data_IF_901240948905
#
_entry.id   IF_901240948905
#
_cell.length_a   1.000
_cell.length_b   1.000
_cell.length_c   1.000
_cell.angle_alpha   90.00
_cell.angle_beta   90.00
_cell.angle_gamma   90.00
#
_symmetry.space_group_name_H-M   'P 1'
#
loop_
_entity.id
_entity.type
_entity.pdbx_description
1 polymer ?
#
# COMPACT_ATOMS: atom_id res chain seq x y z
N UNK A 1 18.51 -14.81 10.27
CA UNK A 1 17.75 -14.35 11.16
C UNK A 1 16.04 -14.55 10.48
N UNK A 2 15.56 -15.84 10.39
CA UNK A 2 14.30 -16.07 9.50
C UNK A 2 13.57 -15.31 10.94
N UNK A 3 12.57 -14.83 10.14
CA UNK A 3 11.73 -13.94 10.83
C UNK A 3 10.17 -14.40 10.46
N UNK A 4 9.96 -15.25 11.31
CA UNK A 4 8.22 -15.33 11.14
C UNK A 4 7.59 -15.92 12.31
N UNK A 5 7.06 -15.10 12.58
CA UNK A 5 5.63 -15.73 14.23
C UNK A 5 5.21 -16.79 13.37
N UNK A 6 4.94 -17.37 14.65
CA UNK A 6 3.96 -18.58 14.43
C UNK A 6 2.60 -18.19 14.72
N UNK A 7 1.95 -18.37 13.39
CA UNK A 7 0.43 -17.83 13.59
C UNK A 7 -0.59 -19.09 13.30
N UNK A 8 -1.60 -18.70 14.22
CA UNK A 8 -2.90 -19.74 14.14
C UNK A 8 -4.05 -19.95 13.42
N UNK A 9 -4.32 -20.52 13.11
CA UNK A 9 -5.73 -21.07 11.75
C UNK A 9 -6.92 -22.06 12.08
N UNK A 10 -8.21 -21.49 11.83
CA UNK A 10 -8.90 -22.39 12.49
C UNK A 10 -9.54 -22.60 10.66
N UNK A 11 -9.54 -23.75 10.61
CA UNK A 11 -9.66 -24.36 9.64
C UNK A 11 -11.08 -24.92 9.64
N UNK A 12 -12.19 -23.83 8.24
CA UNK A 12 -13.77 -25.09 8.13
C UNK A 12 -13.63 -25.67 6.95
N UNK A 13 -13.93 -26.87 6.60
CA UNK A 13 -14.21 -27.70 5.79
C UNK A 13 -15.89 -28.38 5.56
N UNK A 14 -16.57 -28.22 4.69
CA UNK A 14 -17.99 -27.98 4.49
C UNK A 14 -18.20 -29.49 3.09
N UNK A 15 -18.41 -30.67 4.37
CA UNK A 15 -18.82 -31.62 3.65
C UNK A 15 -20.32 -31.59 2.57
N UNK A 16 -20.78 -30.49 2.52
CA UNK A 16 -21.87 -30.49 1.34
C UNK A 16 -21.63 -30.20 -0.13
N UNK A 17 -20.50 -29.53 0.12
CA UNK A 17 -19.84 -29.09 -1.16
C UNK A 17 -18.49 -29.39 -1.44
N UNK A 18 -17.63 -29.92 -0.57
CA UNK A 18 -16.33 -30.61 -0.58
C UNK A 18 -15.49 -29.07 -0.60
N UNK A 19 -16.17 -27.39 -0.04
CA UNK A 19 -15.70 -26.42 0.13
C UNK A 19 -14.75 -25.97 1.25
N UNK A 20 -13.70 -25.10 1.58
CA UNK A 20 -12.76 -24.88 2.72
C UNK A 20 -12.72 -23.41 3.00
N UNK A 21 -12.69 -23.52 3.85
CA UNK A 21 -12.32 -21.80 4.46
C UNK A 21 -11.63 -21.70 5.74
N UNK A 22 -10.50 -20.53 5.73
CA UNK A 22 -9.54 -20.59 6.31
C UNK A 22 -9.40 -19.54 6.91
N UNK A 23 -9.84 -19.46 8.53
CA UNK A 23 -9.65 -18.38 9.31
C UNK A 23 -8.53 -18.14 10.13
N UNK A 24 -7.82 -16.68 10.01
CA UNK A 24 -6.67 -16.55 10.89
C UNK A 24 -7.06 -16.09 12.22
N UNK A 25 -6.74 -17.11 13.34
CA UNK A 25 -6.82 -16.50 14.71
C UNK A 25 -5.92 -15.35 15.03
N UNK A 26 -6.25 -14.48 15.61
CA UNK A 26 -5.84 -12.93 16.40
C UNK A 26 -5.55 -12.89 17.65
N UNK A 27 -4.97 -13.59 18.38
CA UNK A 27 -5.17 -12.94 19.77
C UNK A 27 -4.57 -11.84 20.45
N UNK A 28 -5.40 -10.81 20.46
CA UNK A 28 -5.24 -9.12 20.58
C UNK A 28 -5.54 -8.93 22.43
N UNK A 29 -4.80 -9.00 22.97
CA UNK A 29 -4.71 -9.09 24.76
C UNK A 29 -5.79 -10.66 24.76
N UNK A 30 -7.08 -10.29 25.75
CA UNK A 30 -7.89 -10.96 26.57
C UNK A 30 -9.01 -11.18 24.99
N UNK A 31 -9.13 -10.77 24.14
CA UNK A 31 -9.99 -10.57 23.23
C UNK A 31 -9.45 -11.97 22.03
N UNK A 32 -9.97 -12.79 21.98
CA UNK A 32 -10.02 -13.46 20.19
C UNK A 32 -10.63 -13.30 19.57
N UNK A 33 -10.53 -13.09 18.57
CA UNK A 33 -10.65 -12.62 17.28
C UNK A 33 -10.49 -13.52 15.84
N UNK A 34 -11.33 -13.71 14.88
CA UNK A 34 -10.75 -14.73 14.07
C UNK A 34 -11.37 -13.42 11.96
N UNK A 35 -10.51 -13.79 11.71
CA UNK A 35 -10.62 -13.37 10.51
C UNK A 35 -10.50 -14.07 9.06
N UNK A 36 -10.91 -13.87 7.89
CA UNK A 36 -10.55 -14.96 6.74
C UNK A 36 -9.37 -14.54 6.36
N UNK A 37 -8.50 -15.77 6.05
CA UNK A 37 -7.61 -15.74 5.60
C UNK A 37 -8.03 -16.06 4.01
N UNK A 38 -8.79 -17.16 4.04
CA UNK A 38 -8.88 -17.47 2.40
C UNK A 38 -10.95 -17.81 2.72
N UNK A 39 -11.37 -16.99 1.68
CA UNK A 39 -12.54 -17.15 1.33
C UNK A 39 -12.94 -18.65 1.10
N UNK A 40 -14.22 -19.30 1.51
CA UNK A 40 -15.11 -20.69 1.32
C UNK A 40 -14.53 -20.92 -0.29
N UNK A 41 -14.11 -21.78 -0.66
CA UNK A 41 -13.44 -22.46 -2.07
C UNK A 41 -13.12 -23.35 -1.99
N UNK A 42 -13.30 -24.56 -3.25
CA UNK A 42 -12.61 -25.67 -3.21
C UNK A 42 -10.91 -25.50 -3.26
N UNK A 43 -10.69 -25.71 -2.65
CA UNK A 43 -8.87 -25.62 -2.22
C UNK A 43 -8.30 -27.25 -3.09
N UNK A 44 -7.51 -26.78 -3.96
CA UNK A 44 -6.47 -27.56 -5.06
C UNK A 44 -5.16 -28.76 -4.02
N UNK A 45 -5.10 -29.51 -4.09
CA UNK A 45 -3.88 -29.93 -3.55
C UNK A 45 -2.70 -29.52 -4.20
N UNK A 46 -3.00 -29.37 -5.33
CA UNK A 46 -1.88 -29.21 -6.21
C UNK A 46 -1.90 -28.07 -7.19
N UNK A 47 -1.96 -26.77 -6.15
CA UNK A 47 -2.24 -25.69 -6.92
C UNK A 47 -1.44 -25.25 -8.15
N UNK A 48 -0.07 -25.11 -8.34
CA UNK A 48 0.90 -25.20 -9.41
C UNK A 48 -0.22 -25.53 -10.87
N UNK A 49 -0.58 -26.69 -11.00
CA UNK A 49 -1.16 -27.06 -12.20
C UNK A 49 -2.27 -27.04 -12.22
N UNK A 50 -3.01 -26.25 -11.82
CA UNK A 50 -4.32 -25.22 -11.54
C UNK A 50 -4.25 -24.40 -12.89
N UNK A 51 -3.30 -24.11 -13.17
CA UNK A 51 -2.86 -23.28 -14.37
C UNK A 51 -3.19 -23.86 -15.35
N UNK A 52 -2.59 -24.91 -16.00
CA UNK A 52 -2.77 -25.76 -16.86
C UNK A 52 -4.07 -26.69 -17.16
N UNK A 53 -4.94 -26.45 -15.96
CA UNK A 53 -5.81 -27.55 -16.10
C UNK A 53 -7.51 -26.27 -16.31
N UNK A 54 -7.22 -25.15 -15.48
CA UNK A 54 -8.56 -24.31 -15.42
C UNK A 54 -8.38 -23.30 -15.72
N UNK A 55 -8.80 -23.43 -17.97
CA UNK A 55 -9.11 -22.09 -18.04
C UNK A 55 -10.56 -22.25 -17.72
N UNK A 56 -10.95 -20.88 -17.22
CA UNK A 56 -12.69 -20.56 -17.19
C UNK A 56 -13.77 -21.44 -17.13
N UNK A 57 -13.92 -22.00 -16.01
CA UNK A 57 -15.62 -21.86 -15.51
C UNK A 57 -16.82 -22.88 -16.40
N UNK A 58 -16.19 -24.06 -16.30
CA UNK A 58 -17.11 -25.48 -16.81
C UNK A 58 -17.38 -26.20 -15.36
N UNK A 59 -18.44 -26.47 -15.31
CA UNK A 59 -19.07 -27.40 -14.18
C UNK A 59 -18.64 -28.70 -13.91
N UNK A 60 -18.00 -29.08 -15.15
CA UNK A 60 -17.97 -30.58 -15.92
C UNK A 60 -16.26 -30.89 -15.57
N UNK A 61 -15.50 -29.75 -15.23
CA UNK A 61 -14.14 -29.65 -14.78
C UNK A 61 -13.88 -30.46 -13.64
N UNK A 62 -14.76 -30.41 -13.07
CA UNK A 62 -14.88 -29.71 -11.46
C UNK A 62 -14.99 -31.52 -10.63
N UNK A 63 -15.66 -32.29 -11.61
CA UNK A 63 -16.04 -33.82 -11.36
C UNK A 63 -14.91 -34.82 -11.73
N UNK A 64 -14.38 -34.32 -12.79
CA UNK A 64 -13.07 -35.23 -13.44
C UNK A 64 -11.90 -34.81 -12.50
N UNK A 65 -12.00 -33.97 -11.93
CA UNK A 65 -10.47 -33.57 -10.86
C UNK A 65 -10.44 -34.04 -9.40
N UNK A 66 -11.68 -34.04 -9.18
CA UNK A 66 -12.27 -34.29 -7.59
C UNK A 66 -11.36 -34.95 -6.44
N UNK A 67 -10.05 -35.82 -7.19
CA UNK A 67 -9.19 -36.36 -6.56
C UNK A 67 -8.09 -35.69 -6.47
N UNK A 68 -7.68 -34.80 -7.06
CA UNK A 68 -6.98 -33.68 -7.25
C UNK A 68 -7.76 -32.10 -6.23
N UNK A 69 -8.74 -32.64 -5.72
CA UNK A 69 -9.07 -31.54 -4.54
C UNK A 69 -9.22 -32.18 -2.86
N UNK A 70 -8.71 -31.17 -2.49
CA UNK A 70 -8.68 -31.52 -0.66
C UNK A 70 -9.75 -32.20 -0.33
N UNK A 71 -9.83 -33.67 0.05
CA UNK A 71 -11.26 -34.22 0.86
C UNK A 71 -10.75 -34.71 2.04
N UNK A 72 -12.22 -34.42 3.15
CA UNK A 72 -11.88 -35.28 4.24
C UNK A 72 -10.82 -36.31 4.92
N UNK A 73 -10.59 -36.92 3.76
CA UNK A 73 -9.14 -38.11 3.86
C UNK A 73 -8.17 -37.38 3.91
N UNK A 74 -8.12 -36.21 3.67
CA UNK A 74 -6.61 -35.72 3.54
C UNK A 74 -6.30 -34.77 4.61
N UNK A 75 -7.33 -34.47 5.31
CA UNK A 75 -7.19 -33.71 7.11
C UNK A 75 -7.37 -34.55 7.89
N UNK A 76 -6.34 -34.94 8.03
CA UNK A 76 -5.98 -35.81 9.48
C UNK A 76 -5.01 -35.00 9.89
N UNK A 77 -5.25 -35.58 11.48
CA UNK A 77 -4.81 -34.68 12.73
C UNK A 77 -3.06 -35.41 12.48
N UNK A 78 -2.13 -34.16 12.96
CA UNK A 78 -0.58 -34.62 12.39
C UNK A 78 -0.33 -34.24 10.98
N UNK A 79 -1.19 -34.75 10.20
CA UNK A 79 -0.45 -34.29 8.60
C UNK A 79 -0.41 -32.38 8.24
N UNK A 80 0.49 -32.13 7.23
CA UNK A 80 0.35 -30.97 7.01
C UNK A 80 -0.03 -30.56 5.59
N UNK A 81 -0.33 -29.97 5.35
CA UNK A 81 -1.41 -29.35 4.09
C UNK A 81 -1.18 -28.04 3.13
N UNK A 82 -0.68 -28.44 1.47
CA UNK A 82 -0.30 -27.12 1.14
C UNK A 82 -1.14 -26.51 0.68
N UNK A 83 -1.76 -24.87 1.17
CA UNK A 83 -2.79 -24.18 0.79
C UNK A 83 -2.17 -23.22 0.02
N UNK A 84 -2.34 -23.18 -1.35
CA UNK A 84 -2.02 -22.05 -2.04
C UNK A 84 -0.10 -21.72 -2.03
N UNK A 85 0.47 -22.77 -1.54
CA UNK A 85 2.16 -22.80 -1.19
C UNK A 85 2.33 -22.19 0.48
N UNK A 86 1.55 -21.65 1.26
CA UNK A 86 1.55 -22.11 2.60
C UNK A 86 1.33 -23.63 3.12
N UNK A 87 2.05 -23.65 3.95
CA UNK A 87 2.00 -25.31 4.80
C UNK A 87 1.35 -24.91 5.62
N UNK A 88 0.66 -25.78 6.14
CA UNK A 88 -0.52 -25.68 7.37
C UNK A 88 -0.41 -26.82 8.15
N UNK A 89 0.11 -27.24 9.21
CA UNK A 89 0.45 -28.53 9.85
C UNK A 89 -1.09 -28.44 11.03
N UNK A 90 -2.00 -29.31 11.13
CA UNK A 90 -3.17 -29.84 11.46
C UNK A 90 -3.07 -30.28 13.25
N UNK A 91 -2.41 -29.58 14.00
CA UNK A 91 -2.78 -30.09 15.23
C UNK A 91 -3.85 -30.43 16.06
N UNK A 92 -5.03 -30.12 15.76
CA UNK A 92 -6.17 -30.55 16.45
C UNK A 92 -7.62 -30.47 15.57
N UNK A 93 -8.68 -31.61 16.12
CA UNK A 93 -9.95 -31.09 15.86
C UNK A 93 -11.38 -31.34 16.43
N UNK A 94 -12.61 -30.17 15.94
CA UNK A 94 -13.55 -30.74 17.38
C UNK A 94 -13.52 -31.68 17.31
N UNK A 95 -14.29 -31.85 18.57
CA UNK A 95 -15.22 -33.24 19.21
C UNK A 95 -16.16 -33.77 18.37
N UNK A 96 -16.89 -32.50 17.83
CA UNK A 96 -18.37 -33.20 16.59
C UNK A 96 -17.43 -33.34 15.42
N UNK A 97 -16.37 -33.06 15.04
CA UNK A 97 -15.52 -33.28 13.52
C UNK A 97 -15.11 -34.99 13.92
N UNK A 98 -14.37 -35.31 14.82
CA UNK A 98 -13.72 -36.38 15.64
C UNK A 98 -15.18 -37.73 15.02
N UNK A 99 -16.22 -37.18 15.82
CA UNK A 99 -17.55 -38.10 15.61
C UNK A 99 -17.92 -38.41 14.00
N UNK A 100 -17.86 -37.25 13.29
CA UNK A 100 -18.49 -37.24 12.33
C UNK A 100 -16.81 -38.36 11.07
N UNK A 101 -15.59 -38.09 11.39
CA UNK A 101 -14.92 -39.04 11.24
C UNK A 101 -14.97 -40.67 11.55
N UNK A 102 -15.49 -41.00 12.49
CA UNK A 102 -15.78 -42.23 12.81
C UNK A 102 -16.80 -42.98 12.46
N UNK A 103 -18.01 -41.96 12.59
CA UNK A 103 -19.37 -42.63 11.91
C UNK A 103 -19.22 -42.85 10.38
N UNK A 104 -19.12 -41.77 9.61
CA UNK A 104 -19.37 -41.02 7.95
C UNK A 104 -18.09 -42.27 7.17
N UNK A 105 -16.52 -41.97 7.67
CA UNK A 105 -15.44 -42.35 7.17
C UNK A 105 -14.93 -43.86 7.80
N UNK A 106 -15.38 -44.11 8.89
CA UNK A 106 -14.37 -44.72 9.97
C UNK A 106 -13.27 -45.40 9.90
N UNK A 107 -12.69 -43.54 10.01
CA UNK A 107 -11.37 -43.34 10.51
C UNK A 107 -11.44 -42.71 11.91
N UNK A 108 -10.88 -43.27 12.48
CA UNK A 108 -10.02 -43.04 13.88
C UNK A 108 -9.25 -41.53 13.54
N UNK A 109 -9.40 -40.31 14.14
CA UNK A 109 -8.77 -39.31 14.23
C UNK A 109 -7.67 -39.53 15.23
N UNK A 110 -6.45 -39.18 14.80
CA UNK A 110 -5.48 -38.74 15.89
C UNK A 110 -5.53 -38.25 17.26
N UNK A 111 -5.03 -38.33 18.03
CA UNK A 111 -4.86 -37.50 18.99
C UNK A 111 -4.52 -36.28 18.61
N UNK A 112 -4.88 -35.51 19.74
CA UNK A 112 -4.33 -33.40 19.68
C UNK A 112 -3.31 -33.34 19.70
N UNK A 113 -2.14 -33.59 19.07
CA UNK A 113 -0.64 -32.51 18.91
C UNK A 113 -0.11 -31.75 20.42
N UNK A 114 0.96 -31.61 20.91
CA UNK A 114 0.96 -30.61 22.06
C UNK A 114 1.48 -29.81 21.43
N UNK A 115 0.18 -27.98 21.83
CA UNK A 115 0.68 -26.71 21.05
C UNK A 115 2.24 -26.69 21.53
N UNK A 116 2.81 -26.13 20.49
CA UNK A 116 3.68 -25.62 20.16
C UNK A 116 4.08 -23.79 21.08
N UNK A 117 4.23 -23.95 22.41
CA UNK A 117 4.31 -23.13 23.79
C UNK A 117 5.12 -21.99 22.85
N UNK A 118 4.90 -20.89 21.45
CA UNK A 118 5.79 -20.14 21.52
C UNK A 118 6.09 -19.10 22.72
N UNK A 119 7.08 -19.34 23.64
CA UNK A 119 7.56 -18.33 24.37
C UNK A 119 7.46 -16.86 23.95
N UNK A 120 6.47 -16.19 23.99
CA UNK A 120 6.82 -14.47 23.84
C UNK A 120 7.88 -14.12 24.33
N UNK A 121 8.70 -13.59 23.30
CA UNK A 121 10.23 -13.26 23.75
C UNK A 121 10.17 -12.19 24.96
N UNK A 122 10.81 -12.89 26.07
CA UNK A 122 10.68 -11.58 27.02
C UNK A 122 10.90 -10.02 26.64
N UNK A 123 10.25 -9.52 27.65
CA UNK A 123 9.99 -7.99 27.10
C UNK A 123 11.43 -7.44 26.89
N UNK A 124 12.01 -7.23 25.99
CA UNK A 124 13.25 -7.00 25.47
C UNK A 124 13.60 -5.68 26.27
N UNK A 125 14.52 -5.34 27.47
CA UNK A 125 14.75 -4.46 28.26
C UNK A 125 14.69 -3.29 27.76
N UNK A 126 13.80 -3.20 28.85
CA UNK A 126 13.56 -1.18 27.85
C UNK A 126 14.68 -0.26 28.62
N UNK A 127 15.22 0.33 27.54
CA UNK A 127 16.07 1.38 27.81
C UNK A 127 15.94 1.42 29.24
N UNK A 128 17.50 1.59 30.13
CA UNK A 128 17.03 1.65 31.13
C UNK A 128 16.45 2.83 31.74
N UNK A 129 15.42 3.06 32.19
CA UNK A 129 14.40 4.42 32.47
C UNK A 129 15.16 5.14 33.21
N UNK A 130 15.96 5.80 32.19
CA UNK A 130 16.84 6.92 32.70
C UNK A 130 15.53 8.15 33.48
N UNK A 131 16.03 7.61 34.93
CA UNK A 131 15.63 8.81 36.17
C UNK A 131 16.06 9.81 35.99
N UNK A 132 16.11 10.60 34.66
CA UNK A 132 16.35 12.13 34.37
C UNK A 132 15.64 12.54 35.00
N UNK A 133 15.50 13.41 36.30
CA UNK A 133 14.63 14.41 37.11
C UNK A 133 13.97 15.29 35.82
N UNK A 134 12.69 15.26 35.97
CA UNK A 134 11.90 15.73 34.82
C UNK A 134 12.19 16.74 34.05
N UNK A 135 12.63 17.74 34.96
CA UNK A 135 13.18 19.51 34.46
C UNK A 135 14.59 19.25 33.32
N UNK A 136 15.27 18.32 33.30
CA UNK A 136 16.89 18.55 32.24
C UNK A 136 15.97 17.71 31.09
N UNK A 137 15.95 16.46 31.16
CA UNK A 137 15.26 15.86 29.64
C UNK A 137 13.67 17.13 29.27
N UNK A 138 13.23 17.94 29.40
CA UNK A 138 12.42 18.20 28.82
C UNK A 138 13.10 20.09 28.10
N UNK A 139 13.84 20.43 29.07
CA UNK A 139 14.89 21.44 28.03
C UNK A 139 15.76 20.73 26.93
N UNK A 140 16.11 19.53 27.19
CA UNK A 140 16.98 19.10 25.80
C UNK A 140 16.10 18.48 25.17
N UNK A 141 14.68 18.06 24.97
CA UNK A 141 13.68 18.12 24.01
C UNK A 141 13.33 19.28 23.09
N UNK A 142 13.20 20.26 24.40
CA UNK A 142 13.01 21.33 23.38
C UNK A 142 14.21 22.16 22.47
N UNK A 143 15.34 21.40 22.78
CA UNK A 143 16.50 22.44 21.96
C UNK A 143 16.69 21.42 21.06
N UNK A 144 16.42 19.81 21.13
CA UNK A 144 16.21 18.83 19.95
C UNK A 144 15.15 19.03 18.66
N UNK A 145 13.96 19.68 19.23
CA UNK A 145 12.63 19.89 18.40
C UNK A 145 13.05 21.02 17.52
N UNK A 146 13.85 21.95 17.33
CA UNK A 146 14.15 22.70 16.38
C UNK A 146 15.27 21.99 15.39
N UNK A 147 16.18 20.78 15.78
CA UNK A 147 16.78 20.23 14.80
C UNK A 147 15.96 18.87 14.02
N UNK A 148 15.44 18.40 14.68
CA UNK A 148 14.25 18.14 13.66
C UNK A 148 13.63 18.24 12.76
N UNK A 149 13.31 19.71 12.87
CA UNK A 149 12.46 20.07 11.83
C UNK A 149 13.35 20.86 10.69
N UNK A 150 14.84 20.69 10.78
CA UNK A 150 15.56 20.86 9.58
C UNK A 150 15.91 19.69 8.85
N UNK A 151 15.13 18.40 9.55
CA UNK A 151 15.58 16.92 8.37
C UNK A 151 14.55 17.20 7.43
N UNK A 152 13.22 17.71 7.70
CA UNK A 152 12.38 17.90 6.71
C UNK A 152 12.42 18.82 6.08
N UNK A 153 12.41 18.81 4.52
CA UNK A 153 12.66 19.81 3.53
C UNK A 153 11.15 20.90 3.74
N UNK A 154 11.61 21.79 4.43
CA UNK A 154 10.52 22.89 5.19
C UNK A 154 10.11 23.34 3.62
N UNK A 155 8.66 23.98 3.19
CA UNK A 155 8.31 24.58 1.91
C UNK A 155 8.86 25.47 1.82
N UNK A 156 9.10 25.86 1.07
CA UNK A 156 9.75 27.51 1.07
C UNK A 156 9.33 28.47 1.34
N UNK A 157 9.36 29.25 2.12
CA UNK A 157 8.88 30.62 2.99
C UNK A 157 8.57 31.62 2.04
N UNK A 158 6.83 31.74 1.67
CA UNK A 158 6.04 32.41 0.97
C UNK A 158 5.83 34.07 2.29
N UNK A 159 6.36 34.58 1.60
CA UNK A 159 6.03 36.28 2.08
C UNK A 159 4.79 36.60 2.13
N UNK A 160 3.85 35.96 2.99
CA UNK A 160 2.63 36.07 3.45
C UNK A 160 1.70 37.10 3.35
N UNK A 161 2.96 38.71 3.87
CA UNK A 161 2.32 40.19 3.48
C UNK A 161 2.60 40.17 2.09
N UNK A 162 3.58 40.11 1.61
CA UNK A 162 3.51 40.60 0.07
C UNK A 162 2.72 39.79 -0.90
N UNK A 163 2.10 38.40 -0.79
CA UNK A 163 0.99 37.74 -1.24
C UNK A 163 -0.35 38.34 -1.03
N UNK A 164 -0.41 38.92 0.36
CA UNK A 164 -1.74 39.01 0.25
C UNK A 164 -2.05 40.83 0.13
N UNK A 165 -0.67 41.54 0.18
CA UNK A 165 -1.04 42.44 -0.76
C UNK A 165 -1.00 42.78 -1.96
N UNK A 166 -0.74 42.22 -2.71
CA UNK A 166 -0.45 42.29 -4.10
C UNK A 166 -1.28 40.79 -4.68
N UNK A 167 -2.32 40.04 -4.07
CA UNK A 167 -3.40 39.25 -4.53
C UNK A 167 -3.96 40.08 -5.36
N UNK A 168 -4.11 39.63 -6.42
CA UNK A 168 -4.88 39.99 -7.98
C UNK A 168 -4.23 41.12 -8.63
N UNK A 169 -2.97 41.29 -8.46
CA UNK A 169 -2.64 42.23 -8.90
C UNK A 169 -1.47 41.88 -10.17
N UNK A 170 -1.36 42.42 -11.20
CA UNK A 170 -0.97 41.66 -12.16
C UNK A 170 -0.52 43.16 -13.20
N UNK A 171 0.72 42.58 -13.91
CA UNK A 171 1.40 43.67 -14.82
C UNK A 171 1.12 43.30 -16.27
N UNK A 172 0.26 43.49 -17.34
CA UNK A 172 0.08 43.10 -18.70
C UNK A 172 1.22 43.93 -19.29
N UNK A 173 1.85 42.98 -20.44
CA UNK A 173 3.01 44.10 -21.48
C UNK A 173 2.51 43.26 -22.67
N UNK A 174 2.51 44.16 -23.76
CA UNK A 174 2.41 43.29 -25.51
C UNK A 174 3.99 43.25 -25.23
N UNK A 175 4.27 42.29 -25.86
CA UNK A 175 5.69 41.85 -26.55
C UNK A 175 5.90 41.12 -27.83
N UNK A 176 7.02 41.15 -28.78
CA UNK A 176 7.45 40.91 -30.07
C UNK A 176 8.60 39.89 -30.15
N UNK A 177 8.31 38.97 -30.78
CA UNK A 177 10.26 37.97 -30.54
C UNK A 177 10.80 38.91 -31.58
N UNK A 178 11.95 38.95 -30.96
CA UNK A 178 13.23 39.24 -31.92
C UNK A 178 13.28 38.18 -32.60
N UNK A 179 13.66 38.72 -34.37
CA UNK A 179 13.33 37.02 -35.10
C UNK A 179 14.67 36.29 -35.16
N UNK A 180 14.10 35.20 -34.31
CA UNK A 180 15.06 34.20 -34.40
C UNK A 180 15.10 33.53 -35.73
N UNK A 181 13.78 33.07 -36.44
CA UNK A 181 13.72 32.36 -37.53
C UNK A 181 12.53 33.20 -38.19
N UNK A 182 12.62 33.04 -39.88
CA UNK A 182 11.72 33.92 -40.59
C UNK A 182 10.29 33.38 -40.72
N UNK A 183 10.06 32.24 -39.95
CA UNK A 183 8.54 31.55 -39.61
C UNK A 183 7.59 32.60 -37.91
N UNK A 184 8.72 33.29 -37.25
CA UNK A 184 8.74 33.63 -36.31
C UNK A 184 8.14 35.32 -36.34
N UNK A 185 8.41 35.64 -37.22
CA UNK A 185 8.22 36.87 -38.11
C UNK A 185 6.51 37.60 -37.43
N UNK A 186 6.61 39.00 -37.11
CA UNK A 186 4.88 39.25 -36.55
C UNK A 186 4.16 38.61 -35.51
N UNK A 187 5.00 37.17 -34.95
CA UNK A 187 4.10 37.05 -33.64
C UNK A 187 3.71 37.92 -33.07
N UNK A 188 3.13 37.91 -32.11
CA UNK A 188 2.64 39.30 -31.26
C UNK A 188 2.12 38.30 -30.09
N UNK A 189 2.78 38.63 -28.63
CA UNK A 189 2.62 38.40 -26.99
C UNK A 189 2.15 39.13 -26.70
N UNK A 190 1.01 38.73 -25.14
CA UNK A 190 0.69 39.67 -24.36
C UNK A 190 1.83 38.54 -22.59
N UNK A 191 2.19 39.48 -22.66
CA UNK A 191 2.87 39.00 -20.78
C UNK A 191 2.26 39.40 -19.63
N UNK A 192 1.86 38.33 -18.97
CA UNK A 192 1.16 38.40 -18.01
C UNK A 192 1.84 38.25 -16.46
N UNK A 193 2.75 39.01 -15.67
CA UNK A 193 3.55 39.13 -14.47
C UNK A 193 2.11 39.36 -13.13
N UNK A 194 2.33 38.13 -12.29
CA UNK A 194 1.70 38.35 -11.06
C UNK A 194 2.50 38.81 -10.03
N UNK A 195 1.99 39.96 -9.25
CA UNK A 195 3.09 40.58 -8.20
C UNK A 195 3.02 39.65 -6.85
N UNK A 196 2.01 38.80 -6.93
CA UNK A 196 2.16 38.22 -5.80
C UNK A 196 2.88 36.92 -5.44
N UNK A 197 3.39 36.72 -6.88
CA UNK A 197 4.11 35.33 -6.41
C UNK A 197 5.22 35.02 -7.79
N UNK A 198 5.67 36.13 -8.40
CA UNK A 198 6.26 36.48 -9.17
C UNK A 198 6.29 35.84 -10.55
N UNK A 199 5.23 34.70 -10.69
CA UNK A 199 4.78 34.05 -11.91
C UNK A 199 4.45 34.83 -13.18
N UNK A 200 5.02 34.73 -14.22
CA UNK A 200 4.69 34.57 -15.72
C UNK A 200 4.21 33.83 -16.58
N UNK A 201 3.04 34.43 -17.29
CA UNK A 201 2.41 33.87 -18.41
C UNK A 201 2.25 34.50 -19.56
N UNK A 202 2.40 33.59 -20.70
CA UNK A 202 2.63 34.32 -21.85
C UNK A 202 1.92 33.56 -22.72
N UNK A 203 1.05 34.95 -23.49
CA UNK A 203 -0.37 34.13 -24.08
C UNK A 203 0.29 34.99 -25.36
N UNK A 204 -0.17 34.11 -26.74
CA UNK A 204 -0.09 33.91 -27.81
C UNK A 204 -1.43 34.86 -28.83
N UNK A 205 -1.26 35.97 -29.13
CA UNK A 205 -2.08 36.50 -29.52
C UNK A 205 -2.95 35.63 -31.27
N UNK A 206 -3.82 35.77 -31.56
CA UNK A 206 -4.48 35.29 -32.73
C UNK A 206 -4.24 36.44 -33.82
N UNK A 207 -3.94 36.05 -34.89
CA UNK A 207 -3.80 37.15 -36.05
C UNK A 207 -4.63 37.04 -36.81
N UNK A 208 -5.33 37.87 -37.72
CA UNK A 208 -6.09 36.93 -39.42
C UNK A 208 -5.06 36.76 -40.01
N UNK A 209 -5.21 35.92 -40.78
CA UNK A 209 -5.03 35.60 -41.98
C UNK A 209 -3.66 35.51 -42.04
N UNK A 210 -2.69 34.72 -40.76
CA UNK A 210 -1.38 34.53 -40.79
C UNK A 210 -1.21 33.22 -40.59
N UNK A 211 -2.28 32.13 -40.15
CA UNK A 211 -2.25 30.66 -40.20
C UNK A 211 -1.77 30.57 -38.68
N UNK A 212 -1.80 31.30 -37.52
CA UNK A 212 -1.26 31.22 -36.21
C UNK A 212 -2.63 31.05 -35.58
N UNK A 213 -2.85 30.03 -35.02
CA UNK A 213 -3.96 29.64 -34.17
C UNK A 213 -4.29 30.93 -32.76
N UNK A 214 -3.33 31.20 -32.31
CA UNK A 214 -2.98 31.98 -31.03
C UNK A 214 -2.86 31.00 -29.54
N UNK A 215 -3.56 31.41 -28.55
CA UNK A 215 -3.33 30.85 -27.04
C UNK A 215 -2.53 30.88 -26.33
N UNK A 216 -2.43 30.04 -25.45
CA UNK A 216 -1.54 29.65 -23.96
C UNK A 216 -0.13 29.20 -24.53
N UNK A 217 0.87 30.36 -24.77
CA UNK A 217 2.66 29.78 -25.26
C UNK A 217 3.28 29.47 -23.56
N UNK A 218 3.04 29.86 -22.80
CA UNK A 218 3.55 29.70 -21.22
C UNK A 218 2.40 29.72 -20.25
N UNK A 219 2.24 28.84 -19.47
CA UNK A 219 1.47 29.48 -18.27
C UNK A 219 2.29 29.46 -17.25
N UNK A 220 1.71 29.72 -16.24
CA UNK A 220 2.24 30.68 -14.91
C UNK A 220 3.16 29.60 -14.46
N UNK A 221 4.44 30.36 -14.51
CA UNK A 221 5.86 29.77 -13.62
C UNK A 221 6.61 31.29 -13.72
N UNK A 222 7.55 30.33 -12.73
CA UNK A 222 8.46 31.33 -12.45
C UNK A 222 9.86 30.82 -13.71
N UNK A 223 10.44 31.69 -14.21
CA UNK A 223 11.02 31.81 -15.40
C UNK A 223 12.62 32.40 -15.37
N UNK A 224 13.73 31.48 -15.27
CA UNK A 224 14.77 31.96 -14.68
C UNK A 224 15.20 32.97 -15.58
N UNK A 225 16.03 33.97 -15.19
CA UNK A 225 17.42 35.11 -16.14
C UNK A 225 17.96 34.43 -16.97
N UNK A 226 18.10 34.46 -17.92
CA UNK A 226 19.16 34.18 -18.76
C UNK A 226 21.04 34.20 -17.40
N UNK A 227 21.94 33.19 -17.48
CA UNK A 227 22.80 33.12 -16.61
C UNK A 227 22.59 33.91 -14.75
N UNK A 228 21.45 33.63 -14.13
CA UNK A 228 21.33 33.19 -12.92
C UNK A 228 21.63 31.85 -12.53
N UNK A 229 22.46 31.55 -11.22
CA UNK A 229 22.43 30.19 -10.77
C UNK A 229 21.12 30.20 -9.89
N UNK A 230 20.32 28.83 -9.94
CA UNK A 230 19.59 28.40 -9.44
C UNK A 230 19.39 28.03 -7.92
N UNK A 231 20.96 28.01 -7.24
CA UNK A 231 21.32 28.06 -6.26
C UNK A 231 21.60 29.19 -5.29
N UNK A 232 22.08 30.51 -6.04
CA UNK A 232 22.07 31.71 -5.76
C UNK A 232 21.48 32.94 -6.12
N UNK A 233 20.10 32.92 -5.63
CA UNK A 233 18.97 33.64 -6.35
C UNK A 233 19.18 35.46 -6.47
#
# INVERSE_FOLDING_TARGET
CEYGDLEEYHILFYPEDDTMEILKRSKRRETETTAPLLARIKVPKNWKKLRAIFPAESLENFYEHREEMYLPHDLLVGKTIDVFGRKIHLVDCDKATRAFYDKVLQITQPAAEPRVEVKEPEPMPCCPQVTHDKSKATQQIEDILPEWHKFTPQPPKTDLVCYLMNMNKLLRYSAKLDVVHPEDEGRRFIIEYRLSDGFIKIIERKLKNTGFQGGKFLGYQLVPKPNSNPHDP
#
